data_IF_005432551068
#
_entry.id   IF_005432551068
#
_cell.length_a   1.000
_cell.length_b   1.000
_cell.length_c   1.000
_cell.angle_alpha   90.00
_cell.angle_beta   90.00
_cell.angle_gamma   90.00
#
_symmetry.space_group_name_H-M   'P 1'
#
loop_
_entity.id
_entity.type
_entity.pdbx_description
1 polymer ?
#
# COMPACT_ATOMS: atom_id res chain seq x y z
N UNK A 1 100.18 -6.73 -12.07
CA UNK A 1 99.65 -6.20 -11.12
C UNK A 1 98.47 -6.25 -11.82
N UNK A 2 97.88 -6.42 -11.34
CA UNK A 2 96.10 -7.36 -12.39
C UNK A 2 95.15 -6.35 -11.39
N UNK A 3 94.22 -5.97 -11.73
CA UNK A 3 92.80 -5.10 -11.59
C UNK A 3 91.72 -6.31 -12.06
N UNK A 4 91.02 -6.52 -11.23
CA UNK A 4 89.84 -7.63 -11.59
C UNK A 4 88.48 -6.53 -11.48
N UNK A 5 87.72 -6.25 -12.45
CA UNK A 5 86.43 -5.44 -12.35
C UNK A 5 85.60 -6.60 -11.71
N UNK A 6 85.05 -5.98 -11.40
CA UNK A 6 83.14 -7.14 -10.64
C UNK A 6 81.93 -6.34 -11.22
N UNK A 7 81.92 -7.15 -12.49
CA UNK A 7 80.43 -7.01 -12.79
C UNK A 7 79.20 -7.20 -12.14
N UNK A 8 78.60 -6.04 -11.47
CA UNK A 8 77.35 -5.85 -10.97
C UNK A 8 76.07 -6.44 -11.52
N UNK A 9 75.69 -7.62 -11.07
CA UNK A 9 74.21 -8.00 -11.81
C UNK A 9 73.35 -7.07 -10.98
N UNK A 10 72.34 -6.69 -11.86
CA UNK A 10 71.56 -6.19 -11.12
C UNK A 10 69.81 -6.97 -11.49
N UNK A 11 69.60 -7.53 -10.19
CA UNK A 11 68.42 -8.31 -10.31
C UNK A 11 67.32 -7.53 -9.91
N UNK A 12 66.49 -7.27 -11.06
CA UNK A 12 65.03 -6.94 -11.52
C UNK A 12 64.10 -7.54 -11.04
N UNK A 13 63.30 -7.13 -9.85
CA UNK A 13 62.61 -7.77 -8.83
C UNK A 13 61.33 -7.31 -9.62
N UNK A 14 60.67 -8.44 -9.95
CA UNK A 14 59.20 -8.30 -10.43
C UNK A 14 58.17 -8.56 -9.73
N UNK A 15 57.96 -7.29 -9.09
CA UNK A 15 56.66 -7.37 -8.03
C UNK A 15 55.15 -7.63 -8.83
N UNK A 16 54.93 -9.31 -9.21
CA UNK A 16 53.79 -9.27 -9.32
C UNK A 16 52.62 -8.87 -8.15
N UNK A 17 51.73 -8.15 -8.17
CA UNK A 17 50.82 -7.57 -7.51
C UNK A 17 49.57 -8.45 -7.90
N UNK A 18 49.62 -9.05 -6.93
CA UNK A 18 48.60 -10.13 -6.93
C UNK A 18 47.12 -9.19 -6.82
N UNK A 19 46.23 -9.28 -7.54
CA UNK A 19 44.85 -8.32 -7.07
C UNK A 19 43.96 -9.30 -6.50
N UNK A 20 44.18 -9.03 -5.23
CA UNK A 20 43.10 -10.33 -4.56
C UNK A 20 42.05 -9.49 -4.25
N UNK A 21 40.95 -9.63 -5.97
CA UNK A 21 39.31 -9.45 -5.84
C UNK A 21 39.01 -9.83 -4.96
N UNK A 22 38.72 -8.57 -3.77
CA UNK A 22 37.62 -8.96 -3.03
C UNK A 22 36.47 -9.24 -3.34
N UNK A 23 35.98 -10.41 -3.73
CA UNK A 23 34.84 -11.57 -3.95
C UNK A 23 33.62 -10.58 -2.74
N UNK A 24 33.15 -9.44 -2.70
CA UNK A 24 32.19 -9.05 -1.51
C UNK A 24 31.15 -10.19 -1.69
N UNK A 25 30.90 -10.61 -0.71
CA UNK A 25 29.99 -11.90 -0.83
C UNK A 25 28.78 -11.32 -1.39
N UNK A 26 27.74 -11.87 -2.23
CA UNK A 26 26.65 -11.56 -2.63
C UNK A 26 26.04 -11.55 -1.02
N UNK A 27 25.20 -10.55 -0.45
CA UNK A 27 24.69 -10.31 0.75
C UNK A 27 23.83 -11.34 0.65
N UNK A 28 23.74 -12.48 0.87
CA UNK A 28 22.29 -13.50 0.65
C UNK A 28 20.88 -12.73 1.06
N UNK A 29 20.61 -12.50 0.26
CA UNK A 29 19.15 -11.91 0.53
C UNK A 29 18.54 -13.02 1.83
N UNK A 30 18.44 -12.20 2.59
CA UNK A 30 17.81 -13.40 4.23
C UNK A 30 16.57 -13.22 3.26
N UNK A 31 16.30 -14.34 2.76
CA UNK A 31 14.83 -14.96 2.64
C UNK A 31 14.08 -14.65 3.99
N UNK A 32 12.90 -13.64 3.43
CA UNK A 32 11.76 -12.77 4.94
C UNK A 32 11.34 -14.57 5.83
N UNK A 33 11.92 -15.30 6.82
CA UNK A 33 11.35 -16.06 7.42
C UNK A 33 9.83 -16.05 7.35
N UNK A 34 9.40 -16.96 6.44
CA UNK A 34 8.20 -16.99 5.88
C UNK A 34 7.76 -16.12 4.74
N UNK A 35 7.41 -16.37 3.67
CA UNK A 35 6.55 -15.06 2.51
C UNK A 35 5.72 -14.41 2.96
N UNK A 36 5.79 -13.14 3.77
CA UNK A 36 4.95 -12.44 3.67
C UNK A 36 4.06 -12.29 2.52
N UNK A 37 3.22 -13.07 2.30
CA UNK A 37 2.11 -12.52 1.00
C UNK A 37 2.19 -11.68 0.96
N UNK A 38 2.42 -10.59 0.21
CA UNK A 38 1.76 -9.42 -0.30
C UNK A 38 0.61 -9.64 -0.86
N UNK A 39 -0.25 -8.43 -0.43
CA UNK A 39 -1.50 -8.46 -1.45
C UNK A 39 -1.41 -8.35 -2.54
N UNK A 40 -0.28 -8.63 -3.16
CA UNK A 40 0.19 -8.57 -5.04
C UNK A 40 -1.38 -9.12 -5.40
N UNK A 41 -2.02 -10.14 -5.04
CA UNK A 41 -3.06 -10.88 -5.56
C UNK A 41 -4.87 -9.37 -5.70
N UNK A 42 -4.27 -8.31 -5.07
CA UNK A 42 -5.46 -7.51 -5.04
C UNK A 42 -4.76 -6.09 -5.15
N UNK A 43 -5.66 -5.72 -6.07
CA UNK A 43 -5.56 -3.70 -6.69
C UNK A 43 -5.88 -2.82 -5.49
N UNK A 44 -4.31 -2.05 -4.58
CA UNK A 44 -5.11 -1.41 -4.08
C UNK A 44 -5.26 -0.37 -4.13
N UNK A 45 -6.42 0.70 -3.49
CA UNK A 45 -7.05 2.05 -3.68
C UNK A 45 -6.12 3.18 -2.98
N UNK A 46 -5.30 4.58 -3.83
CA UNK A 46 -4.83 5.15 -2.76
C UNK A 46 -5.26 6.94 -2.63
N UNK A 47 -5.28 7.53 -1.73
CA UNK A 47 -5.74 8.76 -2.23
C UNK A 47 -4.63 9.98 -1.43
N UNK A 48 -4.89 10.72 -2.20
CA UNK A 48 -3.67 12.16 -1.87
C UNK A 48 -5.10 13.22 -1.47
N UNK A 49 -5.05 14.00 -0.33
CA UNK A 49 -5.63 15.44 0.12
C UNK A 49 -5.46 15.05 1.62
N UNK A 50 -6.79 16.05 1.74
CA UNK A 50 -7.25 16.28 3.22
C UNK A 50 -8.43 15.21 3.52
N UNK A 51 -8.63 14.74 4.52
CA UNK A 51 -9.47 13.73 5.18
C UNK A 51 -9.49 14.39 6.73
N UNK A 52 -10.58 13.84 6.98
CA UNK A 52 -10.80 13.74 8.66
C UNK A 52 -11.30 12.66 9.16
N UNK A 53 -10.89 12.69 10.67
CA UNK A 53 -11.19 11.71 11.41
C UNK A 53 -12.52 12.38 12.19
N UNK A 54 -14.20 11.24 12.65
CA UNK A 54 -14.94 11.90 13.70
C UNK A 54 -15.20 10.47 14.46
N UNK A 55 -15.42 10.48 15.53
CA UNK A 55 -15.66 9.75 16.17
C UNK A 55 -16.75 8.69 15.85
N UNK A 56 -18.22 9.31 15.16
CA UNK A 56 -18.97 8.31 14.69
C UNK A 56 -18.97 8.58 13.24
N UNK A 57 -19.12 7.82 12.33
CA UNK A 57 -19.41 7.79 11.00
C UNK A 57 -20.81 8.88 10.48
N UNK A 58 -20.30 9.97 9.54
CA UNK A 58 -21.47 11.19 9.47
C UNK A 58 -22.25 10.14 8.86
N UNK A 59 -24.01 10.97 8.82
CA UNK A 59 -24.96 10.80 7.98
C UNK A 59 -24.24 11.08 6.47
N UNK A 60 -25.19 9.90 5.73
CA UNK A 60 -24.64 10.44 4.14
C UNK A 60 -25.04 11.79 3.58
N UNK A 61 -26.02 12.83 4.16
CA UNK A 61 -26.44 13.66 4.39
C UNK A 61 -25.33 14.54 4.29
N UNK A 62 -24.87 14.20 5.94
CA UNK A 62 -23.87 15.44 6.54
C UNK A 62 -22.76 15.11 5.66
N UNK A 63 -22.54 13.57 4.80
CA UNK A 63 -21.22 13.98 3.50
C UNK A 63 -21.42 14.68 2.43
N UNK A 64 -22.51 14.61 1.95
CA UNK A 64 -23.50 15.29 0.93
C UNK A 64 -22.94 16.94 1.35
N UNK A 65 -23.22 17.46 2.22
CA UNK A 65 -22.96 18.75 2.64
C UNK A 65 -21.75 19.27 2.69
N UNK A 66 -20.92 18.37 3.27
CA UNK A 66 -19.51 18.79 2.93
C UNK A 66 -18.96 18.53 1.96
N UNK A 67 -19.35 17.97 0.97
CA UNK A 67 -18.70 17.48 -0.37
C UNK A 67 -18.94 18.51 -1.23
N UNK A 68 -17.66 19.47 -1.70
CA UNK A 68 -17.08 20.33 -2.40
C UNK A 68 -17.35 21.39 -1.59
N UNK A 69 -17.47 21.74 -0.77
CA UNK A 69 -17.90 22.70 0.23
C UNK A 69 -16.63 22.88 1.18
N UNK A 70 -16.13 21.66 1.67
CA UNK A 70 -14.70 21.33 2.59
C UNK A 70 -13.40 21.25 1.68
N UNK A 71 -12.61 21.47 2.67
CA UNK A 71 -11.17 20.98 1.68
C UNK A 71 -11.12 19.93 2.11
N UNK A 72 -11.99 18.77 2.43
CA UNK A 72 -11.80 17.19 2.59
C UNK A 72 -12.56 16.22 1.55
N UNK A 73 -11.48 15.55 0.79
CA UNK A 73 -12.00 14.45 0.26
C UNK A 73 -12.14 13.03 0.93
N UNK A 74 -11.44 12.64 1.81
CA UNK A 74 -11.61 11.58 2.53
C UNK A 74 -12.02 11.90 3.95
N UNK A 75 -12.69 10.51 4.39
CA UNK A 75 -13.12 10.63 6.15
C UNK A 75 -12.99 9.40 6.63
N UNK A 76 -12.49 8.94 7.83
CA UNK A 76 -12.04 8.00 8.73
C UNK A 76 -13.09 7.10 8.79
N UNK A 77 -13.22 5.88 8.82
CA UNK A 77 -13.91 5.51 9.57
C UNK A 77 -13.85 4.41 10.63
N UNK A 78 -13.73 4.66 12.07
CA UNK A 78 -13.70 3.90 13.00
C UNK A 78 -14.65 2.17 13.17
N UNK A 79 -14.20 1.33 12.30
CA UNK A 79 -14.91 0.01 11.45
C UNK A 79 -14.85 -1.45 12.70
N UNK A 80 -14.17 -1.46 13.76
CA UNK A 80 -13.99 -2.18 14.52
C UNK A 80 -13.37 -1.78 15.72
N UNK A 81 -13.41 -3.53 16.57
CA UNK A 81 -12.18 -2.79 17.54
C UNK A 81 -12.59 -2.78 19.01
N UNK A 82 -12.69 -3.34 20.03
CA UNK A 82 -13.22 -3.38 21.47
C UNK A 82 -12.91 -2.22 22.39
N UNK A 83 -12.01 -1.37 21.69
CA UNK A 83 -11.64 0.26 22.47
C UNK A 83 -12.63 0.87 21.18
N UNK A 84 -13.27 0.81 20.65
CA UNK A 84 -14.05 1.36 19.63
C UNK A 84 -15.02 2.50 20.65
N UNK A 85 -14.43 3.72 20.77
CA UNK A 85 -15.23 4.50 21.77
C UNK A 85 -16.38 5.26 21.75
N UNK A 86 -17.08 4.97 19.94
CA UNK A 86 -18.51 5.46 19.93
C UNK A 86 -19.59 3.86 19.01
N UNK A 87 -20.26 4.27 19.27
CA UNK A 87 -21.75 3.55 18.16
C UNK A 87 -21.39 3.80 17.04
N UNK A 88 -21.51 3.14 15.76
CA UNK A 88 -21.42 3.19 14.57
C UNK A 88 -23.05 2.90 13.78
N UNK A 89 -24.21 3.84 13.88
CA UNK A 89 -25.34 3.51 13.90
C UNK A 89 -25.24 3.69 12.07
N UNK A 90 -24.73 4.81 11.55
CA UNK A 90 -24.45 4.80 10.26
C UNK A 90 -23.98 3.88 9.03
N UNK A 91 -22.79 3.06 10.17
CA UNK A 91 -21.50 2.53 9.26
C UNK A 91 -22.44 1.30 8.60
N UNK A 92 -22.54 0.81 7.51
CA UNK A 92 -23.21 0.17 7.27
C UNK A 92 -21.87 -0.58 5.59
N UNK A 93 -22.44 -1.51 5.27
CA UNK A 93 -21.88 -1.62 3.55
C UNK A 93 -22.56 -0.64 2.29
N UNK A 94 -24.24 -0.32 2.56
CA UNK A 94 -24.39 0.50 1.72
C UNK A 94 -24.25 1.43 2.31
N UNK A 95 -23.66 2.34 3.33
CA UNK A 95 -22.45 3.03 3.41
C UNK A 95 -21.83 3.48 2.72
N UNK A 96 -20.83 2.73 3.00
CA UNK A 96 -19.71 2.65 2.53
C UNK A 96 -19.74 2.79 0.72
N UNK A 97 -20.53 2.12 0.16
CA UNK A 97 -20.63 1.92 -1.70
C UNK A 97 -21.09 3.26 -1.88
N UNK A 98 -22.15 3.95 -0.88
CA UNK A 98 -22.66 5.35 -1.28
C UNK A 98 -21.74 6.20 -0.89
N UNK A 99 -20.81 6.72 0.27
CA UNK A 99 -19.83 7.62 0.44
C UNK A 99 -18.87 7.36 -0.59
N UNK A 100 -18.41 6.01 -0.90
CA UNK A 100 -17.39 5.64 -2.18
C UNK A 100 -17.91 6.21 -3.58
N UNK A 101 -18.78 5.71 -3.74
CA UNK A 101 -19.62 6.62 -4.98
C UNK A 101 -19.77 8.37 -5.24
N UNK A 102 -20.71 8.47 -3.85
CA UNK A 102 -19.87 10.27 -3.68
C UNK A 102 -18.98 11.00 -4.21
N UNK A 103 -17.70 10.41 -4.16
CA UNK A 103 -16.14 10.32 -4.03
C UNK A 103 -15.48 10.32 -3.03
N UNK A 104 -16.17 10.05 -1.64
CA UNK A 104 -15.01 10.04 -0.33
C UNK A 104 -14.69 8.94 -0.49
N UNK A 105 -13.10 9.48 -0.34
CA UNK A 105 -11.95 8.57 0.19
C UNK A 105 -12.02 7.71 1.48
N UNK A 106 -12.44 6.75 2.10
CA UNK A 106 -12.34 6.35 3.08
C UNK A 106 -11.28 5.71 3.71
N UNK A 107 -10.98 6.12 5.01
CA UNK A 107 -9.96 5.14 5.73
C UNK A 107 -10.28 4.45 7.07
N UNK A 108 -10.45 3.45 6.66
CA UNK A 108 -10.41 2.34 7.57
C UNK A 108 -9.69 2.14 9.05
N UNK A 109 -10.34 2.07 9.99
CA UNK A 109 -9.38 2.42 11.62
C UNK A 109 -10.16 1.20 12.58
N UNK A 110 -9.08 0.52 13.18
CA UNK A 110 -9.78 -0.43 13.99
C UNK A 110 -8.79 -0.13 15.36
N UNK A 111 -9.95 0.18 16.24
CA UNK A 111 -9.45 0.65 17.49
C UNK A 111 -9.13 -1.32 18.45
N UNK A 112 -8.43 -1.75 18.11
CA UNK A 112 -7.72 -2.82 19.26
C UNK A 112 -7.81 -2.87 20.32
N UNK A 113 -7.04 -4.19 21.04
CA UNK A 113 -6.73 -3.74 22.57
C UNK A 113 -5.27 -3.44 22.26
N UNK A 114 -5.16 -2.05 23.52
CA UNK A 114 -3.83 -1.46 23.20
C UNK A 114 -2.48 -2.68 24.62
N UNK A 115 -1.79 -1.74 23.61
CA UNK A 115 -0.43 -1.97 25.18
C UNK A 115 -0.42 -1.83 26.49
N UNK A 116 -0.32 -3.05 27.82
CA UNK A 116 -0.30 -2.87 28.70
C UNK A 116 0.02 -1.87 29.50
N UNK A 117 0.95 -0.85 28.35
CA UNK A 117 1.80 0.40 29.00
C UNK A 117 1.09 2.07 28.63
N UNK A 118 -0.25 1.14 27.54
CA UNK A 118 -0.88 2.84 27.03
C UNK A 118 -1.15 3.92 28.39
N UNK A 119 -0.72 4.67 27.24
CA UNK A 119 -1.45 6.15 28.40
C UNK A 119 -2.79 6.12 28.54
N UNK A 120 -3.39 6.62 29.65
CA UNK A 120 -4.80 7.11 29.70
C UNK A 120 -5.53 5.11 30.03
N UNK A 121 -6.90 5.65 30.35
CA UNK A 121 -7.89 4.87 30.40
C UNK A 121 -7.98 4.10 29.07
N UNK A 122 -7.83 2.55 28.69
CA UNK A 122 -8.48 1.64 28.23
C UNK A 122 -8.61 0.50 28.70
N UNK A 123 -10.15 -0.02 28.37
CA UNK A 123 -10.43 -0.66 29.23
C UNK A 123 -9.92 -2.50 28.88
N UNK A 124 -9.39 -2.53 27.62
CA UNK A 124 -9.22 -3.97 26.65
C UNK A 124 -7.45 -3.45 26.12
N UNK A 125 -6.57 -4.44 27.10
CA UNK A 125 -5.17 -4.26 27.07
C UNK A 125 -4.63 -5.75 26.53
N UNK A 126 -3.65 -5.62 25.99
CA UNK A 126 -2.61 -6.71 25.92
C UNK A 126 -1.61 -6.99 26.87
N UNK A 127 -1.09 -8.19 27.56
CA UNK A 127 0.28 -8.64 27.88
C UNK A 127 1.40 -8.29 27.26
N UNK A 128 2.58 -8.13 27.76
CA UNK A 128 3.53 -8.46 26.50
C UNK A 128 3.80 -9.81 25.85
N UNK A 129 3.31 -10.93 26.81
CA UNK A 129 3.90 -12.24 25.96
C UNK A 129 2.36 -12.13 25.71
N UNK A 130 1.60 -11.60 25.66
CA UNK A 130 -0.12 -12.31 24.48
C UNK A 130 0.17 -11.09 23.51
N UNK A 131 0.77 -10.48 22.61
CA UNK A 131 0.87 -9.39 21.82
C UNK A 131 0.75 -9.90 20.41
N UNK A 132 2.04 -11.32 20.31
CA UNK A 132 1.64 -11.94 18.87
C UNK A 132 0.42 -12.07 18.53
N UNK A 133 -0.35 -13.11 19.63
CA UNK A 133 -1.84 -13.66 19.46
C UNK A 133 -2.29 -12.52 19.19
N UNK A 134 -2.17 -11.42 19.86
CA UNK A 134 -3.82 -10.39 20.23
C UNK A 134 -3.40 -9.24 18.45
N UNK A 135 -2.23 -9.26 18.71
CA UNK A 135 -1.87 -8.34 16.97
C UNK A 135 -2.49 -9.54 15.34
N UNK A 136 -2.16 -10.81 16.06
CA UNK A 136 -2.94 -11.51 14.67
C UNK A 136 -4.47 -11.62 14.84
N UNK A 137 -4.77 -11.69 16.09
CA UNK A 137 -6.26 -12.54 16.39
C UNK A 137 -6.64 -10.51 15.92
N UNK A 138 -6.83 -9.33 16.36
CA UNK A 138 -7.01 -8.41 16.03
C UNK A 138 -7.27 -8.16 14.42
N UNK A 139 -6.10 -8.60 13.76
CA UNK A 139 -5.96 -8.93 12.05
C UNK A 139 -7.48 -9.82 11.28
N UNK A 140 -7.62 -11.04 11.75
CA UNK A 140 -8.66 -11.57 11.40
C UNK A 140 -9.53 -11.05 11.74
N UNK A 141 -10.15 -10.20 12.78
CA UNK A 141 -11.62 -9.63 13.47
C UNK A 141 -11.33 -8.73 11.98
N UNK A 142 -10.23 -7.74 12.11
CA UNK A 142 -10.73 -6.38 11.12
C UNK A 142 -10.81 -7.20 9.94
N UNK A 143 -10.14 -8.26 9.42
CA UNK A 143 -10.45 -8.54 8.00
C UNK A 143 -11.96 -8.81 7.59
N UNK A 144 -12.45 -9.81 9.13
CA UNK A 144 -13.99 -10.15 8.58
C UNK A 144 -15.15 -9.16 8.96
N UNK A 145 -14.28 -7.90 9.65
CA UNK A 145 -15.61 -6.57 9.55
C UNK A 145 -14.97 -6.14 8.45
N UNK A 146 -13.89 -6.14 7.78
CA UNK A 146 -13.77 -4.75 6.51
C UNK A 146 -14.24 -5.98 5.44
N UNK A 147 -14.72 -7.25 5.25
CA UNK A 147 -15.28 -7.68 4.07
C UNK A 147 -17.01 -7.59 4.70
N UNK A 148 -17.91 -7.65 5.70
CA UNK A 148 -19.13 -7.46 6.01
C UNK A 148 -19.83 -5.82 5.72
N UNK A 149 -18.74 -4.75 5.52
CA UNK A 149 -18.96 -3.43 5.23
C UNK A 149 -18.39 -3.30 3.65
N UNK A 150 -17.87 -4.62 2.93
CA UNK A 150 -17.63 -4.58 1.16
C UNK A 150 -16.67 -3.76 1.21
N UNK A 151 -15.64 -3.34 2.38
CA UNK A 151 -14.15 -2.93 1.86
C UNK A 151 -13.77 -4.56 1.42
N UNK A 152 -12.90 -4.07 -0.11
CA UNK A 152 -12.21 -5.35 -0.93
C UNK A 152 -10.69 -6.05 0.13
N UNK A 153 -10.52 -6.80 -0.38
CA UNK A 153 -9.09 -7.04 -0.85
C UNK A 153 -8.35 -6.04 -1.25
N UNK A 154 -7.13 -5.17 -1.22
CA UNK A 154 -6.07 -4.05 -1.52
C UNK A 154 -7.03 -2.49 -0.56
N UNK A 155 -7.81 -3.12 0.22
CA UNK A 155 -7.97 -2.00 1.50
C UNK A 155 -6.98 -1.52 2.14
N UNK A 156 -6.23 -0.29 2.32
CA UNK A 156 -5.83 -0.23 3.82
C UNK A 156 -6.45 -0.62 4.92
N UNK A 157 -6.01 -1.02 5.63
CA UNK A 157 -6.40 -1.64 7.32
C UNK A 157 -6.19 -0.88 7.98
N UNK A 158 -6.48 0.64 9.03
CA UNK A 158 -5.23 1.08 10.04
C UNK A 158 -5.43 0.28 11.22
N UNK A 159 -4.64 0.13 12.02
CA UNK A 159 -4.72 -0.90 13.68
C UNK A 159 -4.26 0.91 14.57
N UNK A 160 -5.31 1.41 15.42
CA UNK A 160 -5.35 2.85 16.26
C UNK A 160 -4.00 1.88 17.52
N UNK A 161 -3.06 2.27 17.36
CA UNK A 161 -2.17 2.13 17.79
C UNK A 161 -1.26 3.63 19.31
N UNK A 162 -2.57 3.70 20.28
CA UNK A 162 -2.46 5.05 21.07
C UNK A 162 -1.08 5.12 21.94
N UNK A 163 -0.88 6.15 22.12
CA UNK A 163 0.28 6.56 23.50
C UNK A 163 0.95 5.98 24.45
N UNK A 164 1.92 5.42 24.54
CA UNK A 164 2.53 4.57 25.47
C UNK A 164 3.86 5.33 26.11
N UNK A 165 3.96 4.44 26.87
CA UNK A 165 5.24 4.36 27.70
C UNK A 165 6.28 3.89 27.28
N UNK A 166 7.55 4.12 26.32
CA UNK A 166 8.10 3.84 25.39
C UNK A 166 9.70 3.89 26.58
N UNK A 167 9.97 4.20 27.86
CA UNK A 167 10.47 3.81 28.88
C UNK A 167 10.53 2.33 29.29
N UNK A 168 9.84 1.86 29.01
CA UNK A 168 9.61 0.21 29.35
C UNK A 168 10.14 -0.43 28.32
N UNK A 169 10.71 -0.69 28.00
CA UNK A 169 11.14 -1.81 26.58
C UNK A 169 10.64 -3.22 26.76
N UNK A 170 9.84 -3.51 27.57
CA UNK A 170 9.01 -4.73 27.03
C UNK A 170 7.91 -4.29 26.66
N UNK A 171 7.21 -3.20 26.73
CA UNK A 171 6.34 -2.33 26.00
C UNK A 171 6.56 -2.05 24.66
N UNK A 172 7.96 -1.32 24.20
CA UNK A 172 8.03 -1.54 22.89
C UNK A 172 8.21 -2.85 22.02
N UNK A 173 9.08 -3.97 22.82
CA UNK A 173 9.02 -4.76 22.36
C UNK A 173 7.01 -5.21 21.65
N UNK A 174 6.54 -4.94 22.76
CA UNK A 174 5.39 -5.93 22.94
C UNK A 174 4.52 -5.17 21.24
N UNK A 175 4.55 -3.85 21.38
CA UNK A 175 3.93 -3.26 20.41
C UNK A 175 4.49 -3.10 18.79
N UNK A 176 5.43 -3.72 18.53
CA UNK A 176 6.38 -3.94 17.73
C UNK A 176 6.33 -5.30 17.57
N UNK A 177 5.76 -6.39 17.91
CA UNK A 177 5.43 -7.37 17.96
C UNK A 177 3.70 -7.60 17.23
N UNK A 178 2.85 -6.63 18.22
CA UNK A 178 1.60 -7.07 17.41
C UNK A 178 1.45 -6.28 16.21
N UNK A 179 2.23 -5.65 16.04
CA UNK A 179 2.09 -4.62 14.64
C UNK A 179 2.77 -5.09 13.25
N UNK A 180 4.05 -6.07 13.88
CA UNK A 180 4.05 -7.34 12.93
C UNK A 180 3.05 -8.41 12.66
N UNK A 181 2.07 -8.88 13.70
CA UNK A 181 1.38 -10.06 13.50
C UNK A 181 0.03 -9.41 13.06
N UNK A 182 -0.08 -7.49 13.23
CA UNK A 182 -1.50 -7.35 12.39
C UNK A 182 -0.95 -7.15 10.90
N UNK A 183 0.06 -7.09 10.43
CA UNK A 183 0.85 -6.93 9.15
C UNK A 183 0.05 -8.30 8.76
N UNK A 184 0.87 -9.19 9.32
CA UNK A 184 0.86 -10.80 8.62
C UNK A 184 -0.51 -11.27 8.52
N UNK A 185 -1.42 -11.08 9.53
CA UNK A 185 -2.67 -11.32 9.20
C UNK A 185 -3.96 -10.47 8.00
N UNK A 186 -3.02 -9.27 7.88
CA UNK A 186 -3.78 -8.95 6.67
C UNK A 186 -3.20 -9.11 5.35
N UNK A 187 -1.98 -8.90 5.42
CA UNK A 187 -1.42 -9.54 3.91
C UNK A 187 -2.30 -11.34 3.73
N UNK A 188 -2.02 -11.96 4.64
CA UNK A 188 -2.68 -13.66 4.32
C UNK A 188 -3.73 -13.48 3.96
N UNK A 189 -5.24 -12.07 3.95
CA UNK A 189 -6.24 -11.79 3.26
C UNK A 189 -6.30 -10.89 2.30
N UNK A 190 -4.79 -10.83 1.84
CA UNK A 190 -4.78 -9.89 0.50
C UNK A 190 -5.24 -8.06 1.15
N UNK A 191 -5.00 -8.12 2.13
CA UNK A 191 -5.39 -6.18 2.74
C UNK A 191 -4.04 -5.17 2.97
N UNK A 192 -4.15 -4.29 2.80
CA UNK A 192 -2.40 -3.89 3.20
C UNK A 192 -3.24 -3.35 4.55
N UNK A 193 -1.71 -3.02 5.28
CA UNK A 193 -1.68 -3.23 6.75
C UNK A 193 -1.10 -1.75 7.05
N UNK A 194 -2.17 -0.48 7.61
CA UNK A 194 -1.68 0.56 8.10
C UNK A 194 -1.66 0.79 9.65
N UNK A 195 -1.20 1.34 10.23
CA UNK A 195 -1.29 1.75 11.40
C UNK A 195 -1.22 3.28 12.07
N UNK A 196 -2.15 3.96 12.61
CA UNK A 196 -1.86 5.35 13.66
C UNK A 196 -1.31 5.66 14.75
N UNK A 197 -0.60 6.01 15.16
CA UNK A 197 0.78 5.92 15.94
C UNK A 197 0.76 7.00 16.31
N UNK A 198 0.93 7.60 18.30
CA UNK A 198 1.89 8.75 18.54
C UNK A 198 3.17 9.00 17.74
N UNK A 199 3.84 10.43 17.52
CA UNK A 199 5.35 10.30 16.75
C UNK A 199 6.45 10.05 17.77
N UNK A 200 5.95 10.12 19.10
CA UNK A 200 7.17 10.14 20.05
C UNK A 200 7.11 8.37 20.79
N UNK A 201 5.77 7.88 20.47
CA UNK A 201 5.83 6.57 20.51
C UNK A 201 6.03 5.40 19.46
N UNK A 202 4.72 5.09 18.76
CA UNK A 202 5.13 3.77 17.80
C UNK A 202 5.44 4.30 16.61
N UNK A 203 5.37 5.80 16.29
CA UNK A 203 6.55 5.68 14.76
C UNK A 203 7.83 6.07 15.17
N UNK A 204 8.13 6.35 16.41
CA UNK A 204 9.93 5.58 16.61
C UNK A 204 10.51 4.70 16.42
N UNK A 205 9.36 3.67 17.69
CA UNK A 205 9.60 2.46 17.76
C UNK A 205 9.32 1.48 16.27
N UNK A 206 8.48 1.89 15.20
CA UNK A 206 8.40 1.41 13.80
C UNK A 206 9.81 2.04 13.20
N UNK A 207 10.09 3.09 13.19
CA UNK A 207 11.27 3.81 12.54
C UNK A 207 12.65 3.00 12.54
N UNK A 208 12.20 2.77 14.09
CA UNK A 208 13.99 2.15 14.72
C UNK A 208 13.89 0.36 14.11
N UNK A 209 12.26 -0.20 13.57
CA UNK A 209 12.82 -1.48 13.39
C UNK A 209 12.71 -1.57 11.83
N UNK A 210 12.52 -0.59 11.16
CA UNK A 210 12.29 -0.56 9.55
C UNK A 210 12.79 -1.34 8.57
N UNK A 211 14.04 -1.69 9.13
CA UNK A 211 15.14 -2.76 8.21
C UNK A 211 14.75 -4.17 8.89
N UNK A 212 13.81 -4.33 9.49
CA UNK A 212 14.04 -5.72 10.37
C UNK A 212 13.96 -6.76 9.21
N UNK A 213 14.28 -7.87 9.39
CA UNK A 213 14.10 -8.86 8.85
C UNK A 213 13.22 -9.79 9.44
N UNK A 214 12.71 -10.16 10.65
CA UNK A 214 11.98 -11.05 11.75
C UNK A 214 10.97 -10.09 11.67
N UNK A 215 10.40 -9.21 11.84
CA UNK A 215 9.02 -8.26 12.15
C UNK A 215 8.58 -7.97 10.80
N UNK A 216 7.44 -8.37 10.50
CA UNK A 216 6.51 -7.73 9.21
C UNK A 216 6.57 -6.36 9.39
N UNK A 217 7.02 -5.14 8.65
CA UNK A 217 6.42 -3.62 8.32
C UNK A 217 5.09 -3.89 8.44
N UNK A 218 4.53 -2.49 8.53
CA UNK A 218 3.46 -1.98 7.90
C UNK A 218 3.40 -1.44 6.89
N UNK A 219 2.39 -1.43 6.12
CA UNK A 219 2.26 -0.65 4.29
C UNK A 219 2.27 0.84 4.80
N UNK A 220 1.72 1.43 5.57
CA UNK A 220 1.32 2.79 5.97
C UNK A 220 1.39 2.92 7.45
N UNK A 221 1.65 4.31 7.49
CA UNK A 221 2.03 4.77 8.79
C UNK A 221 1.00 6.07 8.87
N UNK A 222 0.14 6.26 10.08
CA UNK A 222 -0.93 7.37 10.15
C UNK A 222 0.01 8.20 11.34
N UNK A 223 0.70 9.47 11.45
CA UNK A 223 1.38 10.13 12.80
C UNK A 223 0.28 10.99 12.89
N UNK A 224 -0.29 10.56 14.33
CA UNK A 224 -0.59 11.85 15.33
C UNK A 224 0.49 12.78 15.51
N UNK A 225 0.43 14.14 15.42
CA UNK A 225 1.26 15.19 15.86
C UNK A 225 0.39 16.59 15.95
N UNK A 226 -0.13 16.97 16.64
CA UNK A 226 -1.25 18.16 16.62
C UNK A 226 -0.22 19.47 16.45
N UNK A 227 0.93 20.06 15.13
CA UNK A 227 1.44 21.22 15.34
C UNK A 227 0.41 22.01 14.22
N UNK A 228 -0.67 21.74 13.49
CA UNK A 228 -1.04 22.29 12.86
C UNK A 228 -0.44 22.43 11.30
N UNK A 229 0.49 21.82 10.78
CA UNK A 229 1.54 21.60 9.88
C UNK A 229 0.57 20.00 9.31
N UNK A 230 0.09 20.79 8.10
CA UNK A 230 -0.70 19.48 7.23
C UNK A 230 0.27 19.26 5.91
N UNK A 231 1.42 18.29 6.54
CA UNK A 231 2.96 18.08 5.83
C UNK A 231 3.35 16.77 5.99
N UNK A 232 3.61 16.04 5.04
CA UNK A 232 3.74 14.63 5.25
C UNK A 232 5.27 14.03 5.43
N UNK A 233 6.16 15.29 4.88
CA UNK A 233 7.58 15.12 5.01
C UNK A 233 8.32 16.10 6.25
N UNK A 234 9.51 16.38 6.55
CA UNK A 234 9.87 16.95 7.64
C UNK A 234 9.85 16.43 9.02
N UNK A 235 9.48 15.09 9.05
CA UNK A 235 9.04 14.76 10.20
C UNK A 235 10.24 14.17 10.95
N UNK A 236 10.63 14.65 12.03
CA UNK A 236 12.19 14.43 12.68
C UNK A 236 12.47 12.68 13.49
N UNK A 237 10.76 12.52 13.00
CA UNK A 237 10.80 11.00 13.90
C UNK A 237 10.90 9.68 13.02
N UNK A 238 10.80 9.77 11.91
CA UNK A 238 11.13 9.21 10.65
C UNK A 238 11.43 10.19 9.29
N UNK A 239 12.17 9.35 8.71
CA UNK A 239 13.32 10.31 7.65
C UNK A 239 12.28 10.06 6.31
N UNK A 240 12.43 11.21 5.54
CA UNK A 240 11.37 11.61 4.52
C UNK A 240 11.78 9.93 3.74
N UNK A 241 12.46 9.31 3.78
CA UNK A 241 12.53 7.89 2.71
C UNK A 241 11.72 6.66 3.72
N UNK A 242 11.61 6.72 4.84
CA UNK A 242 11.17 5.62 5.74
C UNK A 242 8.83 5.66 5.15
N UNK A 243 8.71 4.90 4.85
CA UNK A 243 7.05 4.90 4.11
C UNK A 243 7.12 6.07 3.19
N UNK A 244 7.82 6.59 2.23
CA UNK A 244 7.84 7.45 1.09
C UNK A 244 7.32 7.52 0.28
N UNK A 245 6.70 6.27 -0.18
CA UNK A 245 6.27 6.15 -1.81
C UNK A 245 4.29 6.16 -1.69
N UNK A 246 3.84 7.05 -1.41
CA UNK A 246 2.20 6.68 -1.04
C UNK A 246 1.96 6.14 0.11
N UNK A 247 2.57 6.07 1.08
CA UNK A 247 2.62 5.45 2.49
C UNK A 247 2.42 6.17 3.69
N UNK A 248 1.89 7.62 3.90
CA UNK A 248 2.10 8.07 4.87
C UNK A 248 0.78 8.88 4.65
N UNK A 249 0.27 8.89 6.13
CA UNK A 249 -0.68 9.90 6.69
C UNK A 249 -0.27 10.89 8.05
N UNK A 250 -1.00 11.77 8.29
CA UNK A 250 -0.73 12.67 9.56
C UNK A 250 -1.75 13.17 10.06
N UNK A 251 -2.34 13.07 11.15
CA UNK A 251 -3.64 13.72 11.93
C UNK A 251 -2.28 15.12 12.61
N UNK A 252 -2.78 16.84 12.17
CA UNK A 252 -1.93 17.33 12.41
C UNK A 252 -2.89 18.35 13.13
N UNK A 253 -4.20 18.14 13.19
CA UNK A 253 -5.01 19.02 14.86
C UNK A 253 -6.17 18.28 14.79
N UNK A 254 -6.10 18.21 16.30
CA UNK A 254 -7.35 17.50 17.40
C UNK A 254 -8.19 18.17 17.65
N UNK A 255 -9.16 17.54 17.89
CA UNK A 255 -10.62 18.00 18.84
C UNK A 255 -11.33 19.08 18.30
N UNK A 256 -11.71 19.35 17.27
CA UNK A 256 -12.19 21.14 17.29
C UNK A 256 -13.21 20.83 16.25
N UNK A 257 -13.86 21.65 16.04
CA UNK A 257 -15.75 22.32 15.32
C UNK A 257 -15.02 22.54 14.30
N UNK A 258 -15.78 22.02 12.99
CA UNK A 258 -15.85 22.72 11.98
C UNK A 258 -17.36 22.77 11.08
N UNK A 259 -17.34 23.77 10.39
CA UNK A 259 -18.75 24.47 9.79
C UNK A 259 -18.84 23.98 8.44
N UNK A 260 -19.47 22.96 7.72
CA UNK A 260 -19.51 23.10 6.24
C UNK A 260 -20.39 22.40 5.27
N UNK A 261 -21.31 23.79 4.27
CA UNK A 261 -22.67 22.78 3.46
C UNK A 261 -23.69 23.34 4.96
N UNK A 262 -23.44 23.81 6.03
CA UNK A 262 -24.52 24.24 6.70
C UNK A 262 -24.61 22.91 8.17
N UNK A 263 -23.54 22.12 7.85
CA UNK A 263 -23.24 20.80 8.76
C UNK A 263 -22.18 21.12 9.69
N UNK A 264 -22.33 21.08 10.69
CA UNK A 264 -21.43 21.02 12.02
C UNK A 264 -21.31 20.18 12.56
N UNK A 265 -19.71 19.32 12.23
CA UNK A 265 -18.91 17.97 13.17
C UNK A 265 -17.86 18.38 14.14
N UNK A 266 -17.71 17.79 15.23
CA UNK A 266 -16.32 17.92 15.37
C UNK A 266 -15.54 17.02 15.09
N UNK A 267 -14.19 17.31 14.60
CA UNK A 267 -13.09 15.79 13.89
C UNK A 267 -11.85 16.72 14.26
N UNK A 268 -11.05 15.29 13.49
CA UNK A 268 -9.84 16.05 13.61
C UNK A 268 -9.32 15.77 12.38
N UNK A 269 -7.94 17.00 11.87
CA UNK A 269 -7.93 17.42 10.69
C UNK A 269 -6.47 16.39 10.06
N UNK A 270 -6.82 15.81 9.00
CA UNK A 270 -5.47 14.73 8.89
C UNK A 270 -5.31 15.19 7.51
N UNK A 271 -4.05 14.97 7.06
CA UNK A 271 -3.73 14.77 5.91
C UNK A 271 -3.02 13.24 5.09
N UNK A 272 -3.52 12.62 4.34
CA UNK A 272 -3.05 11.28 3.38
C UNK A 272 -2.47 12.05 1.92
N UNK A 273 -0.97 10.86 1.66
CA UNK A 273 -0.73 9.98 0.66
C UNK A 273 -0.48 8.82 0.94
N UNK A 274 -1.31 8.15 0.60
CA UNK A 274 -1.28 6.72 0.98
C UNK A 274 -2.37 5.97 0.64
N UNK A 275 -2.28 4.49 1.06
CA UNK A 275 -3.47 3.58 0.79
C UNK A 275 -4.69 4.02 1.39
N UNK A 276 -6.21 3.77 0.89
CA UNK A 276 -6.98 3.64 1.58
C UNK A 276 -7.89 2.56 0.97
N UNK A 277 -9.66 2.20 1.15
CA UNK A 277 -10.31 1.57 1.21
C UNK A 277 -9.92 1.28 -0.19
N UNK A 278 -10.34 0.11 -0.51
CA UNK A 278 -10.96 -0.23 -2.12
C UNK A 278 -12.52 -0.77 -2.09
N UNK A 279 -13.14 -0.06 -2.75
CA UNK A 279 -14.29 0.14 -2.67
C UNK A 279 -15.00 -0.19 -4.44
N UNK A 280 -15.44 -1.16 -4.48
CA UNK A 280 -16.47 -1.51 -5.61
C UNK A 280 -17.62 -0.31 -5.66
N UNK A 281 -17.74 0.07 -7.12
CA UNK A 281 -18.68 0.90 -7.79
C UNK A 281 -19.24 0.10 -9.09
N UNK A 282 -20.93 0.07 -8.66
CA UNK A 282 -21.60 -0.28 -9.52
C UNK A 282 -22.21 0.85 -11.26
N UNK A 283 -22.12 -0.08 -12.33
CA UNK A 283 -22.33 -0.14 -13.23
C UNK A 283 -23.19 -0.47 -14.29
N UNK A 284 -24.03 0.29 -15.31
CA UNK A 284 -24.26 -1.26 -16.48
C UNK A 284 -23.84 -1.95 -16.97
N UNK A 285 -24.28 -2.65 -17.35
CA UNK A 285 -23.51 -3.67 -18.94
C UNK A 285 -24.06 -2.58 -20.20
N UNK A 286 -23.71 -2.32 -21.00
CA UNK A 286 -24.05 -1.87 -22.34
C UNK A 286 -24.05 -2.39 -23.55
N UNK A 287 -23.58 -3.75 -23.32
CA UNK A 287 -23.42 -4.29 -24.67
C UNK A 287 -24.83 -5.11 -25.15
N UNK A 288 -25.46 -5.09 -26.25
CA UNK A 288 -26.36 -6.06 -26.90
C UNK A 288 -26.54 -6.89 -26.75
N UNK A 289 -24.90 -7.90 -26.65
CA UNK A 289 -24.89 -9.18 -26.00
C UNK A 289 -24.01 -9.66 -25.23
N UNK A 290 -24.23 -11.09 -24.88
CA UNK A 290 -23.43 -11.21 -23.51
C UNK A 290 -22.27 -10.58 -23.97
N UNK A 291 -21.46 -10.04 -22.20
CA UNK A 291 -20.48 -9.70 -22.44
C UNK A 291 -18.93 -10.57 -21.85
N UNK A 292 -18.00 -10.67 -22.64
CA UNK A 292 -17.43 -11.81 -21.84
C UNK A 292 -16.48 -11.11 -20.83
N UNK A 293 -16.13 -11.81 -19.71
CA UNK A 293 -15.29 -11.53 -18.84
C UNK A 293 -14.01 -12.29 -19.15
N UNK A 294 -13.03 -11.53 -18.79
CA UNK A 294 -11.64 -12.00 -19.59
C UNK A 294 -11.09 -11.96 -18.61
N UNK A 295 -9.67 -13.60 -18.46
CA UNK A 295 -8.82 -12.97 -17.33
C UNK A 295 -7.70 -12.49 -16.90
N UNK A 296 -7.36 -11.45 -18.35
CA UNK A 296 -6.89 -9.99 -18.51
C UNK A 296 -7.74 -8.86 -19.20
N UNK A 297 -6.87 -8.20 -19.45
CA UNK A 297 -7.25 -6.96 -20.11
C UNK A 297 -6.88 -6.82 -21.86
N UNK A 298 -7.26 -7.93 -22.30
CA UNK A 298 -7.44 -8.39 -23.67
C UNK A 298 -8.61 -9.16 -24.55
N UNK A 299 -8.62 -8.68 -25.49
CA UNK A 299 -9.49 -9.70 -26.15
C UNK A 299 -9.25 -11.53 -26.35
N UNK A 300 -7.88 -11.67 -26.15
CA UNK A 300 -7.23 -13.09 -26.37
C UNK A 300 -6.55 -13.30 -25.06
N UNK A 301 -7.44 -12.60 -24.03
CA UNK A 301 -7.41 -13.45 -22.87
C UNK A 301 -8.65 -14.28 -22.64
N UNK A 302 -8.35 -15.78 -21.72
CA UNK A 302 -8.99 -16.56 -21.31
C UNK A 302 -10.92 -15.96 -21.35
N UNK A 303 -11.62 -16.26 -21.38
CA UNK A 303 -13.52 -15.99 -21.33
C UNK A 303 -13.33 -17.25 -20.32
N UNK A 304 -13.26 -16.09 -19.04
CA UNK A 304 -13.83 -17.02 -17.71
C UNK A 304 -14.90 -16.70 -16.82
N UNK A 305 -15.83 -16.36 -17.76
CA UNK A 305 -17.68 -15.92 -17.65
C UNK A 305 -18.22 -14.87 -18.94
N UNK A 306 -19.28 -14.94 -18.48
CA UNK A 306 -19.73 -13.83 -18.93
C UNK A 306 -21.04 -12.69 -18.49
N UNK A 307 -21.51 -11.39 -18.52
CA UNK A 307 -22.18 -10.47 -17.83
C UNK A 307 -23.32 -10.17 -18.94
N UNK A 308 -24.60 -10.46 -18.41
CA UNK A 308 -25.84 -9.97 -19.48
C UNK A 308 -26.00 -8.87 -19.74
N UNK A 309 -27.09 -8.03 -20.89
CA UNK A 309 -26.68 -7.36 -21.07
C UNK A 309 -27.92 -6.14 -20.01
N UNK A 310 -27.60 -5.08 -19.89
CA UNK A 310 -28.19 -4.39 -19.03
C UNK A 310 -27.79 -4.73 -17.63
N UNK A 311 -27.31 -6.27 -17.36
CA UNK A 311 -27.17 -5.74 -16.16
C UNK A 311 -26.25 -5.46 -15.19
N UNK A 312 -26.37 -5.47 -13.93
CA UNK A 312 -25.69 -4.66 -12.99
C UNK A 312 -24.09 -5.43 -13.06
N UNK A 313 -22.64 -4.59 -12.96
CA UNK A 313 -21.49 -4.95 -12.57
C UNK A 313 -20.52 -3.84 -11.92
N UNK A 314 -19.77 -4.89 -11.35
CA UNK A 314 -19.41 -3.81 -10.24
C UNK A 314 -17.86 -3.77 -10.37
N UNK A 315 -17.40 -2.82 -10.69
CA UNK A 315 -16.44 -2.32 -10.57
C UNK A 315 -15.20 -2.09 -9.48
N UNK A 316 -13.81 -2.17 -9.80
CA UNK A 316 -12.91 -2.22 -8.77
C UNK A 316 -12.06 -1.21 -8.97
N UNK A 317 -11.42 -0.86 -10.19
CA UNK A 317 -10.57 -0.50 -11.06
C UNK A 317 -10.51 -0.66 -12.34
N UNK A 318 -9.90 0.47 -12.98
CA UNK A 318 -9.46 0.23 -14.64
C UNK A 318 -7.86 0.22 -14.93
N UNK A 319 -7.63 -0.82 -15.79
CA UNK A 319 -6.55 -1.10 -15.96
C UNK A 319 -6.18 -0.45 -17.70
N UNK A 320 -5.17 -0.44 -18.22
CA UNK A 320 -4.81 0.07 -19.79
C UNK A 320 -4.87 -1.80 -20.36
N UNK A 321 -5.12 -1.78 -21.27
CA UNK A 321 -5.11 -3.17 -22.44
C UNK A 321 -5.19 -2.63 -23.69
N UNK A 322 -5.53 -3.94 -24.58
CA UNK A 322 -5.67 -4.04 -26.01
C UNK A 322 -7.20 -3.07 -26.14
N UNK A 323 -6.77 -2.31 -27.32
CA UNK A 323 -7.80 -1.52 -28.02
C UNK A 323 -9.07 -2.52 -28.86
N UNK A 324 -10.16 -1.57 -27.82
CA UNK A 324 -11.19 -2.59 -28.18
C UNK A 324 -12.56 -1.13 -28.52
N UNK A 325 -12.46 -1.00 -29.86
CA UNK A 325 -13.62 -0.17 -30.60
C UNK A 325 -12.82 1.40 -30.15
N UNK A 326 -13.29 2.49 -29.36
CA UNK A 326 -12.23 3.07 -28.98
C UNK A 326 -11.59 3.35 -27.79
N UNK A 327 -11.26 2.50 -27.03
CA UNK A 327 -11.03 2.61 -25.70
C UNK A 327 -9.95 1.44 -25.93
N UNK A 328 -8.90 1.79 -25.21
CA UNK A 328 -7.71 0.90 -24.34
C UNK A 328 -7.95 0.20 -22.31
N UNK A 329 -9.20 0.78 -21.95
CA UNK A 329 -9.23 0.78 -20.75
C UNK A 329 -9.96 -0.82 -20.54
N UNK A 330 -10.03 -1.30 -19.46
CA UNK A 330 -10.46 -2.46 -18.94
C UNK A 330 -10.94 -2.45 -17.53
N UNK A 331 -11.86 -2.77 -17.34
CA UNK A 331 -12.35 -2.57 -16.10
C UNK A 331 -12.24 -3.98 -15.18
N UNK A 332 -11.93 -4.14 -14.62
CA UNK A 332 -11.32 -4.93 -13.60
C UNK A 332 -12.78 -5.19 -12.05
N UNK A 333 -13.46 -6.40 -12.52
CA UNK A 333 -14.88 -6.37 -11.50
C UNK A 333 -14.27 -7.65 -11.06
N UNK A 334 -15.17 -7.49 -9.79
CA UNK A 334 -15.51 -7.73 -7.87
C UNK A 334 -15.44 -9.64 -8.07
N UNK A 335 -15.93 -9.60 -8.88
CA UNK A 335 -16.27 -11.13 -9.35
C UNK A 335 -14.58 -12.02 -10.06
N UNK A 336 -13.96 -11.09 -10.32
CA UNK A 336 -12.77 -11.48 -10.82
C UNK A 336 -12.82 -11.10 -12.37
N UNK A 337 -11.72 -11.03 -13.02
CA UNK A 337 -11.25 -11.05 -14.32
C UNK A 337 -11.53 -9.38 -14.97
N UNK A 338 -11.51 -9.34 -16.22
CA UNK A 338 -11.65 -8.00 -16.93
C UNK A 338 -12.43 -7.82 -17.74
N UNK A 339 -13.52 -7.06 -18.21
CA UNK A 339 -14.45 -6.52 -19.38
C UNK A 339 -13.98 -5.10 -19.72
N UNK A 340 -14.40 -4.91 -21.41
CA UNK A 340 -13.86 -3.76 -21.83
C UNK A 340 -14.70 -2.86 -21.78
N UNK A 341 -14.00 -1.74 -20.98
CA UNK A 341 -14.72 -0.36 -20.81
C UNK A 341 -15.71 0.16 -21.42
N UNK A 342 -15.62 -0.40 -22.68
CA UNK A 342 -16.44 0.25 -24.11
C UNK A 342 -17.71 -0.04 -23.81
N UNK A 343 -17.61 -1.00 -23.17
CA UNK A 343 -19.39 -2.08 -22.73
C UNK A 343 -20.10 -1.78 -21.30
N UNK A 344 -19.28 -0.62 -20.60
CA UNK A 344 -19.77 -0.61 -19.22
C UNK A 344 -20.55 1.06 -19.35
N UNK A 345 -21.06 1.42 -18.27
CA UNK A 345 -21.73 2.82 -18.17
C UNK A 345 -20.80 3.31 -17.32
N UNK A 346 -19.34 3.05 -17.59
CA UNK A 346 -18.59 3.99 -16.50
C UNK A 346 -18.91 5.73 -17.46
N UNK A 347 -18.52 6.51 -16.62
CA UNK A 347 -18.33 8.14 -17.10
C UNK A 347 -17.48 8.48 -17.99
N UNK A 348 -16.39 7.46 -18.40
CA UNK A 348 -15.85 8.09 -19.76
C UNK A 348 -15.63 6.67 -20.64
N UNK A 349 -16.13 6.51 -21.66
CA UNK A 349 -15.91 5.71 -22.64
C UNK A 349 -14.58 5.85 -23.53
N UNK A 350 -13.95 6.15 -23.37
CA UNK A 350 -12.75 6.92 -24.37
C UNK A 350 -11.23 6.95 -23.31
N UNK A 351 -11.37 6.88 -22.07
CA UNK A 351 -10.38 7.38 -21.11
C UNK A 351 -10.69 6.75 -20.02
N UNK A 352 -9.41 6.85 -18.72
CA UNK A 352 -9.79 6.34 -17.62
C UNK A 352 -10.60 7.42 -16.87
N UNK A 353 -11.68 7.05 -16.19
CA UNK A 353 -12.57 7.35 -15.51
C UNK A 353 -12.30 7.62 -14.26
N UNK A 354 -12.34 9.68 -13.98
CA UNK A 354 -11.75 9.92 -12.90
C UNK A 354 -12.79 9.30 -11.20
N UNK A 355 -13.41 8.87 -11.58
CA UNK A 355 -14.24 8.37 -10.34
C UNK A 355 -13.75 6.90 -9.54
N UNK A 356 -13.01 6.42 -11.10
CA UNK A 356 -12.63 4.86 -10.82
C UNK A 356 -10.98 4.70 -10.74
N UNK A 357 -10.18 4.19 -9.63
CA UNK A 357 -9.25 4.02 -9.46
C UNK A 357 -8.30 3.14 -10.71
N UNK A 358 -6.98 3.47 -10.92
CA UNK A 358 -6.53 2.72 -11.11
C UNK A 358 -6.07 1.21 -10.94
N UNK A 359 -5.81 0.29 -11.62
CA UNK A 359 -5.27 -0.74 -11.14
C UNK A 359 -4.18 -0.81 -10.29
N UNK A 360 -3.77 -1.18 -9.38
CA UNK A 360 -2.29 -1.34 -8.92
C UNK A 360 -2.16 -2.26 -7.89
N UNK A 361 -1.06 -2.87 -8.51
CA UNK A 361 -0.67 -4.32 -7.29
C UNK A 361 0.91 -4.10 -6.84
N UNK A 362 0.62 -3.52 -5.02
CA UNK A 362 1.76 -3.36 -4.33
C UNK A 362 2.37 -4.65 -4.08
N UNK A 363 3.65 -4.22 -4.31
CA UNK A 363 5.20 -5.17 -3.82
C UNK A 363 5.91 -4.56 -2.85
N UNK A 364 6.38 -4.86 -2.34
CA UNK A 364 7.53 -4.03 -1.53
C UNK A 364 8.92 -4.62 -2.39
N UNK A 365 10.06 -3.20 -2.25
CA UNK A 365 11.46 -3.50 -2.96
C UNK A 365 12.02 -3.80 -1.38
N UNK A 366 12.57 -5.06 -1.92
CA UNK A 366 13.37 -5.71 -1.27
C UNK A 366 15.42 -5.66 -0.94
N UNK A 367 15.62 -4.60 -1.45
CA UNK A 367 16.90 -3.67 -1.43
C UNK A 367 16.47 -2.93 -0.74
N UNK A 368 17.82 -2.03 -0.52
CA UNK A 368 18.10 -0.82 -0.03
C UNK A 368 17.70 0.41 -0.60
N UNK A 369 17.59 0.26 -1.66
CA UNK A 369 17.25 0.97 -2.92
C UNK A 369 17.19 0.70 -4.65
N UNK A 370 16.28 1.06 -5.39
CA UNK A 370 16.18 0.52 -6.84
C UNK A 370 16.12 1.55 -7.73
N UNK A 371 16.71 1.50 -8.97
CA UNK A 371 16.78 2.61 -9.71
C UNK A 371 15.45 2.46 -10.80
N UNK A 372 14.48 3.50 -11.43
CA UNK A 372 13.65 2.93 -11.81
C UNK A 372 14.18 4.21 -13.54
N UNK A 373 13.27 3.31 -14.11
CA UNK A 373 13.70 3.65 -15.73
C UNK A 373 12.38 3.79 -15.91
N UNK A 374 12.89 4.32 -17.50
CA UNK A 374 11.60 4.73 -18.35
C UNK A 374 11.06 4.25 -19.44
N UNK A 375 11.93 2.50 -19.14
CA UNK A 375 11.26 1.14 -20.01
C UNK A 375 12.12 0.16 -19.18
N UNK A 376 11.29 -1.24 -19.75
CA UNK A 376 11.87 -2.74 -19.35
C UNK A 376 12.78 -2.83 -19.78
N UNK A 377 14.22 -2.41 -18.86
CA UNK A 377 15.53 -2.58 -19.17
C UNK A 377 16.68 -2.20 -18.90
N UNK A 378 17.88 -2.70 -18.22
CA UNK A 378 19.04 -1.73 -17.94
C UNK A 378 19.41 -0.76 -19.38
N UNK A 379 19.12 -0.94 -20.26
CA UNK A 379 19.60 0.21 -21.24
C UNK A 379 19.13 1.22 -21.18
N UNK A 380 17.36 1.12 -20.75
CA UNK A 380 16.78 2.52 -20.75
C UNK A 380 17.28 3.49 -19.93
N UNK A 381 16.75 4.76 -19.91
CA UNK A 381 17.47 5.74 -19.15
C UNK A 381 17.23 5.50 -17.22
N UNK A 382 18.05 5.55 -16.62
CA UNK A 382 17.96 5.59 -15.16
C UNK A 382 17.20 7.12 -15.12
N UNK A 383 16.03 7.52 -14.26
CA UNK A 383 15.54 8.37 -14.27
C UNK A 383 15.56 9.17 -12.88
N UNK A 384 16.72 8.60 -11.80
CA UNK A 384 17.43 9.15 -10.87
C UNK A 384 16.29 9.17 -10.17
N UNK A 385 15.31 8.70 -9.81
CA UNK A 385 14.31 8.85 -9.16
C UNK A 385 14.06 7.21 -8.14
N UNK A 386 14.98 6.53 -7.57
CA UNK A 386 14.83 5.38 -6.86
C UNK A 386 13.73 5.33 -6.15
N UNK A 387 13.61 4.26 -6.09
CA UNK A 387 12.70 3.69 -4.80
C UNK A 387 13.14 2.92 -3.54
N UNK A 388 13.24 3.72 -2.78
CA UNK A 388 13.98 3.33 -1.51
C UNK A 388 13.62 1.86 -1.05
N UNK A 389 14.34 0.89 0.01
CA UNK A 389 14.41 -0.34 0.63
C UNK A 389 12.89 -0.06 1.15
N UNK A 390 12.17 -1.18 1.42
CA UNK A 390 10.98 -1.10 1.68
C UNK A 390 9.21 -0.34 1.28
N UNK A 391 9.87 0.54 0.70
CA UNK A 391 9.14 1.52 -0.24
C UNK A 391 8.01 0.42 -1.08
N UNK A 392 6.71 0.65 -0.77
CA UNK A 392 5.62 0.43 -1.81
C UNK A 392 5.44 0.42 -3.40
N UNK A 393 6.10 -0.34 -4.16
CA UNK A 393 5.91 -0.92 -5.75
C UNK A 393 4.77 -0.57 -6.29
N UNK A 394 3.60 -0.07 -6.70
CA UNK A 394 2.63 0.03 -7.08
C UNK A 394 2.27 -0.06 -8.43
N UNK A 395 2.25 -1.52 -8.75
CA UNK A 395 2.77 -2.23 -10.37
C UNK A 395 1.34 -2.13 -10.88
N UNK A 396 1.18 -1.57 -12.09
CA UNK A 396 0.27 -1.30 -13.10
C UNK A 396 -0.10 -2.69 -14.21
N UNK A 397 1.21 -3.26 -14.87
CA UNK A 397 0.91 -4.03 -15.27
C UNK A 397 3.16 -4.81 -15.81
N UNK A 398 2.68 -5.74 -15.86
CA UNK A 398 4.92 -6.49 -16.23
C UNK A 398 4.45 -6.83 -18.10
N UNK A 399 6.04 -6.64 -18.04
CA UNK A 399 7.00 -6.56 -19.07
C UNK A 399 8.05 -8.05 -19.63
N UNK A 400 8.25 -8.48 -20.01
CA UNK A 400 9.71 -9.11 -20.52
C UNK A 400 10.51 -8.18 -20.75
N UNK A 401 11.63 -7.97 -20.48
CA UNK A 401 13.11 -6.88 -21.14
C UNK A 401 14.19 -7.22 -20.56
N UNK A 402 15.07 -6.58 -20.38
CA UNK A 402 16.54 -7.45 -20.21
C UNK A 402 16.27 -7.89 -18.84
N UNK A 403 17.63 -9.34 -18.87
CA UNK A 403 17.86 -10.34 -17.75
C UNK A 403 18.52 -8.80 -16.35
N UNK A 404 17.70 -9.18 -15.58
CA UNK A 404 18.30 -8.63 -14.11
C UNK A 404 18.19 -9.84 -12.79
N UNK A 405 19.44 -10.61 -12.23
CA UNK A 405 19.48 -11.44 -11.26
C UNK A 405 18.78 -12.79 -11.99
N UNK A 406 18.14 -13.32 -11.54
CA UNK A 406 17.35 -14.49 -12.34
C UNK A 406 15.77 -14.17 -12.81
N UNK A 407 15.15 -12.95 -13.11
CA UNK A 407 14.47 -12.35 -14.20
C UNK A 407 14.54 -11.63 -15.20
N UNK A 408 13.48 -11.99 -15.80
CA UNK A 408 13.55 -10.42 -17.11
C UNK A 408 12.21 -10.05 -17.22
N UNK A 409 12.00 -9.99 -15.88
CA UNK A 409 10.42 -9.71 -15.91
C UNK A 409 10.36 -8.03 -15.29
N UNK A 410 9.78 -6.86 -16.08
CA UNK A 410 9.85 -5.71 -15.31
C UNK A 410 8.49 -5.25 -14.78
N UNK A 411 8.01 -4.10 -13.97
CA UNK A 411 7.18 -3.99 -13.57
C UNK A 411 7.19 -2.24 -14.13
N UNK A 412 5.84 -2.07 -15.12
CA UNK A 412 5.67 -0.77 -14.96
C UNK A 412 5.03 -0.54 -13.60
N UNK A 413 4.89 1.21 -12.64
CA UNK A 413 4.41 1.67 -12.31
C UNK A 413 3.21 2.42 -12.42
N UNK A 414 2.16 2.56 -11.84
CA UNK A 414 1.33 3.42 -11.73
C UNK A 414 1.54 5.04 -12.64
N UNK A 415 2.42 5.51 -11.93
CA UNK A 415 3.08 6.62 -12.57
C UNK A 415 4.10 6.54 -14.06
N UNK A 416 3.82 5.14 -14.63
CA UNK A 416 4.95 4.80 -16.05
C UNK A 416 6.41 4.08 -15.64
N UNK A 417 6.67 4.79 -14.58
CA UNK A 417 7.95 4.26 -14.28
C UNK A 417 8.45 2.58 -14.32
N UNK A 418 9.40 2.29 -14.65
CA UNK A 418 10.26 0.89 -14.56
C UNK A 418 10.72 0.21 -13.92
N UNK A 419 10.35 -0.47 -13.18
CA UNK A 419 11.71 -1.63 -12.18
C UNK A 419 12.00 -2.61 -12.65
N UNK A 420 12.68 -3.17 -12.15
CA UNK A 420 12.66 -4.99 -12.41
C UNK A 420 12.41 -5.69 -11.26
N UNK A 421 11.37 -6.46 -11.97
CA UNK A 421 11.22 -7.57 -10.68
C UNK A 421 11.83 -8.61 -9.53
N UNK A 422 12.82 -8.38 -10.31
CA UNK A 422 14.06 -8.73 -8.89
C UNK A 422 14.03 -8.46 -7.50
N UNK A 423 13.80 -7.35 -7.72
CA UNK A 423 13.43 -6.14 -6.49
C UNK A 423 12.15 -5.87 -5.89
N UNK A 424 11.51 -6.54 -6.33
CA UNK A 424 10.16 -6.27 -5.69
C UNK A 424 9.50 -7.37 -5.63
N UNK A 425 8.89 -7.70 -3.94
CA UNK A 425 8.46 -8.77 -3.62
C UNK A 425 7.07 -8.61 -3.99
N UNK A 426 6.82 -9.66 -4.92
CA UNK A 426 5.74 -10.15 -5.63
C UNK A 426 5.44 -11.61 -5.58
N UNK A 427 4.07 -12.42 -6.28
CA UNK A 427 3.83 -13.76 -6.07
C UNK A 427 5.49 -14.59 -6.63
N UNK A 428 6.14 -14.13 -7.64
CA UNK A 428 7.31 -14.59 -8.53
C UNK A 428 8.40 -13.94 -8.73
N UNK A 429 9.53 -13.95 -8.66
CA UNK A 429 10.51 -13.34 -9.14
C UNK A 429 11.61 -14.12 -10.20
N UNK A 430 10.58 -14.76 -10.80
CA UNK A 430 10.88 -15.78 -11.90
C UNK A 430 10.21 -15.77 -13.37
N UNK A 431 8.85 -15.51 -12.87
CA UNK A 431 7.57 -15.28 -14.11
C UNK A 431 7.08 -14.08 -13.58
N UNK A 432 5.72 -14.17 -14.58
CA UNK A 432 4.59 -13.46 -14.26
C UNK A 432 3.69 -13.40 -12.74
N UNK A 433 4.05 -12.47 -12.39
CA UNK A 433 3.22 -12.81 -11.34
C UNK A 433 1.59 -12.29 -11.36
N UNK A 434 0.22 -13.57 -11.19
CA UNK A 434 -0.79 -13.05 -11.75
C UNK A 434 -1.65 -12.83 -10.16
N UNK A 435 -2.45 -11.35 -10.18
CA UNK A 435 -2.86 -11.03 -10.88
C UNK A 435 -3.33 -9.65 -11.86
N UNK A 436 -1.20 -9.51 -11.31
CA UNK A 436 -0.71 -8.69 -12.67
C UNK A 436 -1.28 -8.58 -13.80
N UNK A 437 -1.78 -7.67 -14.79
CA UNK A 437 -1.71 -7.82 -16.40
C UNK A 437 -0.32 -7.98 -16.92
N UNK A 438 -0.43 -7.86 -17.79
CA UNK A 438 0.96 -8.09 -19.17
C UNK A 438 0.52 -6.55 -19.36
N UNK A 439 1.66 -5.81 -19.65
CA UNK A 439 1.23 -4.36 -20.57
C UNK A 439 1.40 -4.84 -22.00
N UNK A 440 0.59 -3.39 -22.32
CA UNK A 440 0.17 -4.08 -24.34
C UNK A 440 1.89 -3.77 -25.05
#
# INVERSE_FOLDING_TARGET
MSYARRAAASLAAFVTALVVGVVVPDVARADPATPVTYPAASSATRAQGRFFDTCTAPSLAALAAWRGTSPYTGVNIYFGGRNRGCAQPNLTGSWVRSASTAGWSLVPTYVGDQPFCVFGSKPYRYAASGAAARGGADGVDAVARARSLSLLPGSALYADVEHYDRSNASCVTAVRTYVSEWTRALHRSGYLAGVYVHQDSGLRDLAGSYISTTLARPDAVWMARWDNLATLTGWTTAGNTLWAEWQRAKQYRGDHVEIWGGVSLNIDSDIIKGPVASVAKSYRVTSSTPLNVRSGPTASSAIIGQLQPGSTVAVICQARGQLVGTTAVWDRISSGGYVSDRYVSTPSSTGFSAALPRCSYPGQVTTTAVNTRSGPGTAYTNLNQPLQGGALAYVACQKSGSLVGTTSVWNQLVDGRWVSDYYVSNRSNTTYSAPVPRCP
#
